data_IF_274338705490
#
_entry.id   IF_274338705490
#
_cell.length_a   1.000
_cell.length_b   1.000
_cell.length_c   1.000
_cell.angle_alpha   90.00
_cell.angle_beta   90.00
_cell.angle_gamma   90.00
#
_symmetry.space_group_name_H-M   'P 1'
#
loop_
_entity.id
_entity.type
_entity.pdbx_description
1 polymer ?
#
# COMPACT_ATOMS: atom_id res chain seq x y z
N UNK A 1 21.41 -0.16 8.21
CA UNK A 1 21.02 -0.92 7.49
C UNK A 1 20.39 0.18 6.27
N UNK A 2 20.79 0.23 5.03
CA UNK A 2 20.36 0.69 4.06
C UNK A 2 19.10 -0.65 3.76
N UNK A 3 17.32 -0.48 4.03
CA UNK A 3 17.02 -1.57 2.88
C UNK A 3 17.05 -0.53 1.40
N UNK A 4 16.80 -2.11 0.63
CA UNK A 4 16.97 -1.74 -0.68
C UNK A 4 15.51 -0.67 -1.19
N UNK A 5 15.72 0.40 -2.09
CA UNK A 5 14.78 0.86 -2.32
C UNK A 5 13.23 -0.19 -2.96
N UNK A 6 11.95 0.30 -2.29
CA UNK A 6 10.59 0.02 -3.29
C UNK A 6 10.32 -0.54 -4.59
N UNK A 7 10.21 -1.70 -4.94
CA UNK A 7 10.06 -1.95 -6.24
C UNK A 7 8.51 -1.89 -6.60
N UNK A 8 8.57 -1.26 -7.47
CA UNK A 8 7.17 -1.06 -8.09
C UNK A 8 7.04 -1.88 -8.84
N UNK A 9 5.43 -2.66 -9.77
CA UNK A 9 4.31 -2.06 -8.75
C UNK A 9 4.05 -2.59 -7.17
N UNK A 10 3.48 -2.47 -6.70
CA UNK A 10 2.70 -2.73 -4.92
C UNK A 10 1.48 -3.28 -4.64
N UNK A 11 1.34 -3.63 -3.98
CA UNK A 11 0.17 -3.99 -3.23
C UNK A 11 0.18 -3.47 -1.76
N UNK A 12 -0.48 -2.79 -1.19
CA UNK A 12 -0.59 -1.94 -0.12
C UNK A 12 -1.76 -2.32 1.08
N UNK A 13 -1.29 -2.21 1.56
CA UNK A 13 -2.54 -2.15 2.97
C UNK A 13 -2.51 -0.66 3.79
N UNK A 14 -3.81 -0.15 3.53
CA UNK A 14 -3.84 1.27 3.77
C UNK A 14 -5.28 1.09 5.09
N UNK A 15 -4.93 1.20 6.10
CA UNK A 15 -6.29 1.02 6.99
C UNK A 15 -6.71 -0.48 7.07
N UNK A 16 -7.93 -0.73 6.64
CA UNK A 16 -8.74 -1.78 6.23
C UNK A 16 -8.44 -2.20 4.60
N UNK A 17 -7.89 -1.06 3.68
CA UNK A 17 -7.78 -1.04 2.61
C UNK A 17 -7.07 -1.67 1.85
N UNK A 18 -7.32 -2.76 1.12
CA UNK A 18 -6.24 -3.48 0.17
C UNK A 18 -5.81 -2.52 -1.02
N UNK A 19 -4.57 -2.30 -1.48
CA UNK A 19 -4.67 -1.23 -2.76
C UNK A 19 -3.56 -1.64 -3.41
N UNK A 20 -3.85 -2.54 -4.93
CA UNK A 20 -2.80 -2.18 -6.20
C UNK A 20 -2.37 -0.85 -6.45
N UNK A 21 -1.00 -0.54 -6.73
CA UNK A 21 -0.57 0.43 -7.45
C UNK A 21 0.83 0.33 -7.66
N UNK A 22 0.89 1.66 -8.83
CA UNK A 22 1.75 1.84 -9.90
C UNK A 22 2.72 2.64 -8.65
N UNK A 23 3.55 3.20 -9.92
CA UNK A 23 4.18 4.59 -9.07
C UNK A 23 3.65 5.91 -8.89
N UNK A 24 2.10 5.42 -9.30
CA UNK A 24 1.05 6.79 -9.38
C UNK A 24 0.73 6.78 -7.47
N UNK A 25 1.52 5.90 -6.61
CA UNK A 25 1.15 6.10 -5.03
C UNK A 25 2.11 7.19 -4.88
N UNK A 26 3.19 7.63 -5.34
CA UNK A 26 4.30 8.82 -5.08
C UNK A 26 3.72 9.92 -5.06
N UNK A 27 2.73 9.99 -6.37
CA UNK A 27 1.86 11.36 -6.25
C UNK A 27 0.53 11.03 -5.47
N UNK A 28 -0.43 10.42 -5.41
CA UNK A 28 -1.36 10.27 -4.72
C UNK A 28 -1.38 10.86 -3.52
N UNK A 29 -0.40 9.79 -2.32
CA UNK A 29 -0.12 9.81 -1.14
C UNK A 29 0.64 11.15 -0.73
N UNK A 30 1.67 11.70 -1.78
CA UNK A 30 2.79 12.56 -1.44
C UNK A 30 3.77 11.88 -0.73
N UNK A 31 3.55 10.69 -1.20
CA UNK A 31 5.34 9.28 -0.90
C UNK A 31 6.57 9.98 -0.64
N UNK A 32 6.69 10.80 0.10
CA UNK A 32 7.98 11.05 -0.35
C UNK A 32 9.19 10.38 0.28
N UNK A 33 10.47 10.03 -0.19
CA UNK A 33 11.37 9.64 0.13
C UNK A 33 12.56 10.52 1.14
N UNK A 34 12.49 10.19 2.41
CA UNK A 34 13.29 11.71 3.10
C UNK A 34 14.77 10.96 4.34
N UNK A 35 15.56 10.28 3.16
CA UNK A 35 16.60 9.50 3.66
C UNK A 35 16.21 8.03 4.41
N UNK A 36 17.84 6.93 4.43
CA UNK A 36 17.02 6.18 4.59
C UNK A 36 16.53 5.26 4.38
N UNK A 37 15.41 4.45 5.50
CA UNK A 37 14.54 3.47 5.31
C UNK A 37 13.20 4.80 5.32
N UNK A 38 13.13 5.95 5.31
CA UNK A 38 11.74 6.14 6.21
C UNK A 38 11.30 7.76 4.77
N UNK A 39 9.55 7.63 4.93
CA UNK A 39 9.10 7.83 3.75
C UNK A 39 7.78 8.78 4.71
N UNK A 40 7.66 10.57 3.71
CA UNK A 40 6.52 11.31 4.95
C UNK A 40 5.59 11.09 3.41
N UNK A 41 4.34 10.87 4.23
CA UNK A 41 3.03 10.55 3.81
C UNK A 41 2.02 12.13 4.20
N UNK A 42 1.34 12.44 3.35
CA UNK A 42 0.17 13.10 4.13
C UNK A 42 -1.16 12.31 4.56
N UNK A 43 -1.57 12.26 5.73
CA UNK A 43 -2.43 11.93 6.43
C UNK A 43 -4.08 12.22 5.55
N UNK A 44 -4.99 11.15 5.98
CA UNK A 44 -6.37 11.73 5.84
C UNK A 44 -6.50 11.63 7.01
N UNK A 45 -7.81 12.73 7.64
CA UNK A 45 -8.44 13.36 8.37
C UNK A 45 -8.51 12.17 9.55
N UNK A 46 -8.67 10.60 9.28
CA UNK A 46 -9.48 9.94 10.00
C UNK A 46 -8.45 9.12 10.59
N UNK A 47 -7.97 8.76 11.71
CA UNK A 47 -7.28 8.41 12.53
C UNK A 47 -7.09 7.06 12.93
N UNK A 48 -7.35 5.94 11.85
CA UNK A 48 -7.52 4.57 11.54
C UNK A 48 -6.67 4.62 9.94
N UNK A 49 -6.94 5.46 8.80
CA UNK A 49 -6.62 4.94 8.13
C UNK A 49 -4.84 5.65 7.92
N UNK A 50 -4.23 4.35 8.45
CA UNK A 50 -2.77 4.41 7.80
C UNK A 50 -2.19 2.99 7.14
N UNK A 51 -0.92 3.35 6.64
CA UNK A 51 0.22 2.42 5.96
C UNK A 51 -0.01 1.43 7.24
N UNK A 52 -0.20 0.26 6.46
CA UNK A 52 0.17 -0.85 7.87
C UNK A 52 1.34 -1.88 6.95
N UNK A 53 1.23 -2.22 5.89
CA UNK A 53 2.07 -2.87 5.02
C UNK A 53 2.27 -2.88 3.41
N UNK A 54 3.48 -3.32 2.87
CA UNK A 54 3.17 -3.34 1.26
C UNK A 54 4.11 -4.55 1.19
N UNK A 55 3.50 -4.86 -0.31
CA UNK A 55 4.40 -6.25 -0.80
C UNK A 55 4.82 -5.75 -2.22
N UNK A 56 6.02 -5.85 -2.34
CA UNK A 56 6.76 -5.30 -3.45
C UNK A 56 6.82 -6.83 -4.84
N UNK A 57 6.97 -6.13 -6.06
CA UNK A 57 6.90 -6.48 -7.04
C UNK A 57 7.68 -8.40 -7.38
N UNK A 58 8.69 -8.48 -6.02
CA UNK A 58 9.49 -9.46 -5.59
C UNK A 58 8.89 -10.34 -4.89
N UNK A 59 7.71 -9.55 -4.30
CA UNK A 59 7.50 -10.54 -3.05
C UNK A 59 8.04 -9.96 -1.82
N UNK A 60 8.53 -9.19 -1.44
CA UNK A 60 8.97 -8.77 0.01
C UNK A 60 7.85 -8.23 0.26
N UNK A 61 7.39 -8.76 1.48
CA UNK A 61 6.54 -7.71 2.18
C UNK A 61 7.27 -7.05 3.45
N UNK A 62 6.59 -5.73 3.52
CA UNK A 62 7.85 -4.81 4.23
C UNK A 62 6.66 -4.24 5.10
N UNK A 63 6.85 -4.11 6.65
CA UNK A 63 5.84 -3.27 7.21
C UNK A 63 5.96 -1.81 7.43
N UNK A 64 5.14 -1.02 7.45
CA UNK A 64 5.12 0.72 7.79
C UNK A 64 5.05 1.05 9.73
N UNK A 65 6.47 1.00 10.03
CA UNK A 65 6.51 1.86 11.45
C UNK A 65 5.89 3.30 11.41
N UNK A 66 5.16 3.90 12.20
CA UNK A 66 4.60 5.49 12.47
C UNK A 66 6.32 5.96 13.11
N UNK A 67 7.44 6.59 12.44
CA UNK A 67 8.24 7.15 13.46
C UNK A 67 8.03 8.38 13.73
N UNK A 68 7.50 9.51 13.64
CA UNK A 68 6.87 10.66 13.95
C UNK A 68 6.20 11.02 13.17
N UNK A 69 5.59 12.50 13.57
CA UNK A 69 4.76 13.18 12.82
C UNK A 69 5.32 14.82 12.87
N UNK A 70 5.30 15.53 11.40
CA UNK A 70 6.14 16.49 11.03
C UNK A 70 4.77 17.05 10.53
N UNK A 71 4.46 18.63 11.39
CA UNK A 71 3.51 19.47 11.60
C UNK A 71 1.83 19.07 12.21
N UNK A 72 2.08 18.33 13.32
CA UNK A 72 0.97 18.22 13.97
C UNK A 72 0.36 19.33 14.84
N UNK A 73 -0.95 20.38 13.74
CA UNK A 73 -1.51 21.43 14.53
C UNK A 73 -2.37 20.78 15.64
N UNK A 74 -2.50 22.04 16.23
CA UNK A 74 -3.07 21.29 17.83
C UNK A 74 -4.71 20.56 17.13
N UNK A 75 -4.99 19.43 17.46
CA UNK A 75 -6.07 18.47 17.26
C UNK A 75 -7.67 19.16 17.15
N UNK A 76 -7.59 20.77 17.86
CA UNK A 76 -8.90 21.41 17.29
C UNK A 76 -9.36 22.15 15.68
N UNK A 77 -8.65 22.14 15.07
CA UNK A 77 -8.41 22.63 13.83
C UNK A 77 -8.39 21.42 13.07
N UNK A 78 -9.58 20.42 12.71
CA UNK A 78 -9.98 19.78 12.07
C UNK A 78 -9.38 19.83 10.22
N UNK A 79 -9.44 21.30 9.85
CA UNK A 79 -10.06 21.40 8.74
C UNK A 79 -7.93 21.78 7.82
N UNK A 80 -7.09 21.98 9.28
CA UNK A 80 -5.54 21.69 8.94
C UNK A 80 -5.08 20.35 8.62
N UNK A 81 -5.95 19.39 8.62
CA UNK A 81 -5.31 17.84 8.69
C UNK A 81 -4.87 17.63 7.12
N UNK A 82 -5.16 18.18 6.34
CA UNK A 82 -4.53 18.14 5.36
C UNK A 82 -2.94 18.70 5.14
N UNK A 83 -2.34 19.29 6.09
CA UNK A 83 -0.97 19.85 5.78
C UNK A 83 -0.04 18.91 7.21
N UNK A 84 -0.78 17.75 7.65
CA UNK A 84 -0.16 16.79 8.82
C UNK A 84 0.52 15.91 8.05
N UNK A 85 1.72 15.52 7.97
CA UNK A 85 2.86 14.91 7.75
C UNK A 85 3.10 13.46 8.69
N UNK A 86 2.69 12.64 8.17
CA UNK A 86 3.48 11.15 8.78
C UNK A 86 4.39 10.65 8.24
N UNK A 87 5.89 10.82 9.05
CA UNK A 87 6.44 10.03 8.84
C UNK A 87 7.22 8.80 9.29
N UNK A 88 6.82 7.97 8.23
CA UNK A 88 7.32 6.18 8.12
C UNK A 88 8.58 6.09 8.25
N UNK A 89 8.65 4.86 8.73
CA UNK A 89 9.98 4.02 9.19
C UNK A 89 9.78 2.71 8.50
N UNK A 90 9.81 2.51 6.99
CA UNK A 90 9.62 1.02 6.04
C UNK A 90 10.93 -0.10 6.76
N UNK A 91 10.53 -0.99 7.55
CA UNK A 91 10.41 -2.29 7.87
C UNK A 91 12.03 -2.80 7.29
N UNK A 92 12.71 -3.62 7.23
CA UNK A 92 13.48 -4.26 6.28
C UNK A 92 12.48 -5.50 5.60
N UNK A 93 12.98 -6.07 4.20
CA UNK A 93 11.95 -6.53 3.72
C UNK A 93 12.41 -8.22 3.74
N UNK A 94 11.15 -8.99 3.61
CA UNK A 94 11.09 -10.50 3.94
C UNK A 94 10.65 -10.84 2.85
N UNK A 95 10.89 -12.04 2.21
CA UNK A 95 10.04 -13.11 1.47
C UNK A 95 8.68 -13.19 2.57
N UNK A 96 7.44 -13.87 1.81
CA UNK A 96 6.35 -13.72 2.53
C UNK A 96 5.74 -15.27 1.25
N UNK A 97 4.93 -15.58 1.95
CA UNK A 97 4.54 -16.94 1.49
C UNK A 97 2.59 -16.77 1.07
N UNK A 98 1.91 -17.63 0.25
CA UNK A 98 0.77 -17.01 -0.39
C UNK A 98 0.25 -17.18 1.15
N UNK A 99 0.03 -18.28 2.19
CA UNK A 99 -0.72 -18.62 2.97
C UNK A 99 -0.69 -17.72 4.40
N UNK A 100 1.00 -17.06 4.10
CA UNK A 100 1.09 -15.43 5.14
C UNK A 100 0.27 -14.70 5.07
N UNK A 101 0.63 -14.32 3.45
CA UNK A 101 -0.51 -13.23 2.83
C UNK A 101 -2.19 -13.10 2.85
N UNK A 102 -2.47 -14.48 2.80
CA UNK A 102 -3.95 -14.57 3.11
C UNK A 102 -4.24 -14.36 4.66
N UNK A 103 -3.01 -14.72 5.52
CA UNK A 103 -3.34 -14.47 6.97
C UNK A 103 -3.74 -12.74 7.23
N UNK A 104 -2.91 -12.20 6.66
CA UNK A 104 -2.97 -10.61 6.40
C UNK A 104 -4.47 -9.88 6.35
N UNK A 105 -4.71 -10.74 5.40
CA UNK A 105 -5.44 -10.29 4.40
C UNK A 105 -7.18 -10.42 4.78
N UNK A 106 -7.06 -11.69 5.80
CA UNK A 106 -7.92 -11.87 6.62
C UNK A 106 -8.74 -10.92 7.85
N UNK A 107 -7.53 -9.78 8.33
CA UNK A 107 -8.10 -9.10 8.99
C UNK A 107 -8.11 -7.66 8.26
N UNK A 108 -8.57 -7.50 6.66
CA UNK A 108 -8.84 -6.75 6.19
C UNK A 108 -10.02 -6.50 6.18
N UNK A 109 -11.14 -5.32 5.74
CA UNK A 109 -12.32 -5.09 5.43
C UNK A 109 -12.77 -5.48 4.11
N UNK A 110 -13.36 -6.49 3.73
CA UNK A 110 -13.45 -6.46 2.55
C UNK A 110 -14.88 -5.81 1.55
N UNK A 111 -15.21 -4.58 2.36
CA UNK A 111 -16.54 -4.65 2.25
C UNK A 111 -16.87 -3.26 1.51
N UNK A 112 -15.26 -2.31 1.53
CA UNK A 112 -14.75 -1.01 1.08
C UNK A 112 -14.83 -1.16 -0.29
N UNK A 113 -15.51 0.16 -0.68
CA UNK A 113 -15.75 0.07 -2.39
C UNK A 113 -13.89 0.21 -2.83
N UNK A 114 -12.93 0.49 -1.99
CA UNK A 114 -12.14 1.22 -2.78
C UNK A 114 -10.55 -0.29 -2.14
N UNK A 115 -11.68 -1.57 -1.79
CA UNK A 115 -10.60 -2.71 -1.19
C UNK A 115 -10.70 -3.88 -2.26
N UNK A 116 -9.31 -3.93 -2.72
CA UNK A 116 -9.52 -4.90 -4.03
C UNK A 116 -9.09 -6.57 -2.61
N UNK A 117 -9.30 -6.27 -1.85
CA UNK A 117 -8.92 -7.37 -1.51
C UNK A 117 -9.68 -9.02 -1.54
N UNK A 118 -10.82 -8.59 -1.91
CA UNK A 118 -11.77 -9.67 -2.43
C UNK A 118 -10.86 -10.51 -3.48
N UNK A 119 -10.62 -9.16 -4.87
CA UNK A 119 -10.05 -9.72 -5.77
C UNK A 119 -8.53 -10.74 -5.43
N UNK A 120 -7.84 -10.33 -4.48
CA UNK A 120 -6.76 -10.41 -4.31
C UNK A 120 -6.68 -11.89 -3.71
N UNK A 121 -7.62 -11.66 -2.69
CA UNK A 121 -8.10 -13.22 -1.95
C UNK A 121 -8.11 -13.91 -3.08
N UNK A 122 -9.02 -14.03 -3.93
CA UNK A 122 -9.15 -15.18 -4.91
C UNK A 122 -8.50 -15.54 -5.87
N UNK A 123 -7.34 -14.26 -6.36
CA UNK A 123 -6.20 -14.59 -7.09
C UNK A 123 -5.11 -15.55 -5.78
N UNK A 124 -4.74 -15.38 -4.97
CA UNK A 124 -3.80 -15.83 -3.79
C UNK A 124 -4.41 -17.59 -3.49
N UNK A 125 -5.80 -18.19 -3.38
CA UNK A 125 -6.09 -18.36 -3.36
C UNK A 125 -6.35 -19.80 -4.66
N UNK A 126 -5.77 -19.35 -5.83
CA UNK A 126 -5.55 -20.25 -6.80
C UNK A 126 -3.50 -20.86 -6.90
N UNK A 127 -3.33 -20.17 -6.22
CA UNK A 127 -1.81 -20.63 -5.47
C UNK A 127 -1.42 -21.44 -4.69
N UNK A 128 -0.23 -22.01 -5.04
CA UNK A 128 0.02 -22.76 -3.86
C UNK A 128 0.25 -22.08 -2.40
N UNK A 129 -0.26 -22.36 -1.56
CA UNK A 129 0.06 -21.85 -0.38
C UNK A 129 1.21 -21.59 0.27
N UNK A 130 2.40 -22.70 -0.07
CA UNK A 130 3.61 -22.34 0.10
C UNK A 130 4.51 -21.63 -0.73
N UNK A 131 4.24 -20.95 -1.98
CA UNK A 131 4.89 -20.27 -3.40
C UNK A 131 4.99 -19.08 -2.09
N UNK A 132 6.27 -18.68 -2.58
CA UNK A 132 6.55 -16.93 -2.04
C UNK A 132 6.26 -16.23 -3.45
N UNK A 133 5.50 -15.06 -3.84
CA UNK A 133 5.20 -14.44 -4.68
C UNK A 133 6.42 -13.85 -5.29
N UNK A 134 6.36 -14.05 -6.79
CA UNK A 134 7.45 -13.76 -7.79
C UNK A 134 6.44 -12.15 -8.37
N UNK A 135 7.54 -11.69 -9.38
CA UNK A 135 7.44 -10.85 -10.57
C UNK A 135 5.82 -11.17 -11.54
N UNK A 136 6.49 -12.95 -11.75
CA UNK A 136 5.70 -13.06 -13.05
C UNK A 136 4.00 -13.28 -12.31
N UNK A 137 3.72 -13.58 -10.48
CA UNK A 137 2.53 -13.43 -10.19
C UNK A 137 1.72 -11.94 -9.75
N UNK A 138 2.15 -11.31 -9.59
CA UNK A 138 1.87 -9.56 -9.96
C UNK A 138 1.54 -9.27 -10.51
N UNK A 139 2.47 -9.54 -11.81
CA UNK A 139 1.95 -8.74 -13.10
C UNK A 139 0.71 -9.52 -13.86
N UNK A 140 1.00 -10.83 -13.24
CA UNK A 140 -0.50 -11.57 -13.57
C UNK A 140 -1.96 -10.70 -12.85
N UNK A 141 -1.49 -10.78 -11.57
CA UNK A 141 -2.76 -9.80 -10.83
C UNK A 141 -3.03 -8.62 -11.36
N UNK A 142 -2.43 -7.75 -11.52
CA UNK A 142 -2.48 -6.78 -12.08
C UNK A 142 -2.77 -6.85 -13.10
N UNK A 143 -2.82 -7.47 -13.87
CA UNK A 143 -3.48 -7.69 -15.61
C UNK A 143 -5.04 -8.23 -15.58
N UNK A 144 -5.15 -8.78 -14.25
CA UNK A 144 -6.84 -9.62 -13.85
C UNK A 144 -7.68 -8.16 -14.35
N UNK A 145 -8.78 -8.23 -14.71
CA UNK A 145 -9.53 -7.16 -14.79
C UNK A 145 -9.78 -6.97 -13.48
N UNK A 146 -9.84 -5.32 -13.24
CA UNK A 146 -10.42 -4.75 -11.61
C UNK A 146 -11.98 -5.86 -11.64
N UNK A 147 -12.23 -6.76 -10.41
CA UNK A 147 -13.61 -6.92 -10.24
C UNK A 147 -14.55 -5.53 -10.24
N UNK A 148 -15.07 -5.13 -11.30
CA UNK A 148 -16.33 -3.58 -11.05
C UNK A 148 -15.57 -3.12 -10.43
N UNK A 149 -14.62 -2.44 -9.80
CA UNK A 149 -14.12 -1.63 -8.66
C UNK A 149 -13.45 -0.35 -8.96
N UNK A 150 -12.90 -0.80 -10.00
CA UNK A 150 -11.53 0.49 -10.79
C UNK A 150 -12.33 1.18 -11.92
N UNK A 151 -13.61 0.91 -12.31
CA UNK A 151 -13.89 1.68 -13.09
C UNK A 151 -14.21 3.43 -12.78
N UNK A 152 -13.94 3.75 -11.65
CA UNK A 152 -14.47 4.83 -11.29
C UNK A 152 -12.93 5.55 -10.49
N UNK A 153 -11.70 5.35 -10.89
CA UNK A 153 -10.75 6.26 -10.45
C UNK A 153 -10.34 6.92 -11.87
N UNK A 154 -10.56 8.32 -12.10
CA UNK A 154 -10.24 9.09 -13.05
C UNK A 154 -9.07 8.72 -13.11
N UNK A 155 -8.97 8.76 -14.63
CA UNK A 155 -7.31 8.54 -15.39
C UNK A 155 -6.67 9.55 -14.96
N UNK A 156 -6.05 9.80 -14.70
CA UNK A 156 -5.12 10.80 -14.14
C UNK A 156 -4.43 11.19 -15.67
N UNK A 157 -4.67 12.31 -15.76
CA UNK A 157 -4.37 13.00 -16.67
C UNK A 157 -2.77 12.81 -17.64
N UNK A 158 -2.42 12.17 -18.55
CA UNK A 158 -1.34 11.92 -18.62
C UNK A 158 -0.24 13.09 -18.65
N UNK A 159 0.77 13.23 -18.16
CA UNK A 159 1.88 13.96 -17.99
C UNK A 159 2.13 13.84 -19.30
N UNK A 160 1.91 14.42 -20.11
CA UNK A 160 2.71 14.47 -21.93
C UNK A 160 4.02 15.39 -21.19
N UNK A 161 4.99 15.01 -21.74
CA UNK A 161 6.61 15.45 -22.20
C UNK A 161 6.67 17.02 -21.78
#
# INVERSE_FOLDING_TARGET
MDTAPIAFPVIYRFGDDIVPCGKELIALWNFRHVGANRYLCSEDARTDQKFRWLVDRHGQLREFQVAGYRRRWLSKLNWLWSMSLVEYELLPGRAVTVSELLGLLARSNPDSEKSSSRSFRRFLKRLDPAQVLGEADFLTYMREPPSAIYDRYPEVPGHEG
#
